data_IF_358189906687
#
_entry.id   IF_358189906687
#
_cell.length_a   1.000
_cell.length_b   1.000
_cell.length_c   1.000
_cell.angle_alpha   90.00
_cell.angle_beta   90.00
_cell.angle_gamma   90.00
#
_symmetry.space_group_name_H-M   'P 1'
#
loop_
_entity.id
_entity.type
_entity.pdbx_description
1 polymer ?
#
# COMPACT_ATOMS: atom_id res chain seq x y z
N UNK A 1 6.74 -7.15 0.65
CA UNK A 1 7.51 -6.19 0.29
C UNK A 1 6.69 -4.94 0.53
N UNK A 2 7.28 -3.98 1.66
CA UNK A 2 6.96 -2.83 1.60
C UNK A 2 6.86 -2.17 0.61
N UNK A 3 5.83 -1.60 -0.31
CA UNK A 3 5.41 -0.99 -1.51
C UNK A 3 5.53 0.45 -0.92
N UNK A 4 6.86 0.96 -1.72
CA UNK A 4 6.41 2.38 -1.60
C UNK A 4 5.03 3.10 -1.84
N UNK A 5 4.51 4.14 -0.86
CA UNK A 5 2.88 4.73 -0.56
C UNK A 5 3.03 5.38 -2.38
N UNK A 6 3.93 5.61 -2.71
CA UNK A 6 4.24 7.27 -3.94
C UNK A 6 4.11 6.18 -5.72
N UNK A 7 3.97 5.04 -5.04
CA UNK A 7 4.24 3.69 -6.48
C UNK A 7 5.67 3.64 -6.93
N UNK A 8 6.66 4.43 -6.20
CA UNK A 8 8.26 4.46 -7.22
C UNK A 8 9.05 2.95 -6.77
N UNK A 9 9.37 3.00 -8.05
CA UNK A 9 10.42 1.30 -8.01
C UNK A 9 11.74 1.29 -7.57
N UNK A 10 11.96 0.10 -7.05
CA UNK A 10 13.43 -0.44 -6.56
C UNK A 10 14.04 -0.55 -7.88
N UNK A 11 15.74 -0.92 -7.95
CA UNK A 11 15.90 -1.82 -9.60
C UNK A 11 15.40 -3.21 -9.38
N UNK A 12 15.67 -3.89 -7.95
CA UNK A 12 15.49 -4.99 -8.07
C UNK A 12 14.20 -5.48 -8.41
N UNK A 13 13.12 -4.96 -7.22
CA UNK A 13 11.83 -4.89 -8.12
C UNK A 13 11.13 -4.28 -9.18
N UNK A 14 11.52 -3.32 -9.82
CA UNK A 14 11.15 -3.04 -11.71
C UNK A 14 11.61 -4.23 -12.31
N UNK A 15 12.80 -5.33 -11.95
CA UNK A 15 13.29 -6.34 -12.71
C UNK A 15 12.94 -7.14 -12.48
N UNK A 16 12.60 -7.80 -11.36
CA UNK A 16 11.93 -8.96 -11.18
C UNK A 16 10.70 -9.45 -10.93
N UNK A 17 9.95 -8.08 -10.41
CA UNK A 17 8.23 -8.28 -9.67
C UNK A 17 7.65 -7.09 -10.31
N UNK A 18 8.33 -6.00 -11.32
CA UNK A 18 7.70 -5.63 -11.70
C UNK A 18 6.86 -4.46 -10.95
N UNK A 19 5.59 -3.79 -11.11
CA UNK A 19 4.54 -3.53 -10.00
C UNK A 19 3.54 -4.22 -9.54
N UNK A 20 4.15 -6.09 -9.66
CA UNK A 20 3.38 -6.91 -8.78
C UNK A 20 1.83 -7.20 -9.42
N UNK A 21 1.42 -6.74 -10.66
CA UNK A 21 0.01 -6.60 -10.87
C UNK A 21 -0.33 -8.18 -11.62
N UNK A 22 0.86 -8.54 -12.19
CA UNK A 22 0.34 -9.89 -12.89
C UNK A 22 1.16 -10.92 -12.36
N UNK A 23 1.95 -10.60 -11.88
CA UNK A 23 3.28 -11.87 -10.88
C UNK A 23 2.33 -12.47 -9.71
N UNK A 24 1.51 -11.50 -9.14
CA UNK A 24 0.55 -11.92 -8.36
C UNK A 24 -0.67 -12.92 -8.16
N UNK A 25 -0.87 -13.02 -9.55
CA UNK A 25 -2.10 -13.66 -10.69
C UNK A 25 -0.97 -15.07 -10.95
N UNK A 26 -0.39 -15.10 -11.55
CA UNK A 26 0.37 -16.11 -12.05
C UNK A 26 1.20 -16.94 -10.56
N UNK A 27 1.60 -16.58 -9.47
CA UNK A 27 2.44 -16.90 -8.47
C UNK A 27 0.78 -17.71 -7.67
N UNK A 28 -0.44 -17.58 -8.17
CA UNK A 28 -1.50 -18.39 -7.39
C UNK A 28 -1.45 -17.46 -5.92
N UNK A 29 -1.02 -16.29 -5.62
CA UNK A 29 -1.19 -15.38 -4.69
C UNK A 29 -2.71 -14.11 -4.91
N UNK A 30 -2.97 -14.02 -6.31
CA UNK A 30 -3.60 -13.26 -6.73
C UNK A 30 -5.15 -13.59 -6.12
N UNK A 31 -5.27 -12.96 -5.65
CA UNK A 31 -6.79 -12.53 -4.25
C UNK A 31 -7.48 -14.18 -5.26
N UNK A 32 -7.63 -15.07 -4.74
CA UNK A 32 -8.61 -16.15 -4.67
C UNK A 32 -8.87 -15.21 -2.86
N UNK A 33 -9.12 -14.42 -3.18
CA UNK A 33 -10.70 -14.44 -2.00
C UNK A 33 -11.40 -15.98 -1.97
N UNK A 34 -11.39 -16.75 -1.46
CA UNK A 34 -12.33 -17.86 -1.65
C UNK A 34 -13.32 -17.64 -1.78
N UNK A 35 -14.42 -17.53 -3.12
CA UNK A 35 -15.55 -17.41 -4.07
C UNK A 35 -16.16 -17.44 -2.37
N UNK A 36 -16.62 -16.06 -2.33
CA UNK A 36 -16.99 -15.07 -1.27
C UNK A 36 -18.54 -16.23 -0.88
N UNK A 37 -18.19 -17.05 0.38
CA UNK A 37 -18.22 -17.87 0.81
C UNK A 37 -20.08 -16.99 1.44
N UNK A 38 -20.42 -17.95 0.76
CA UNK A 38 -22.14 -17.47 0.86
C UNK A 38 -22.66 -17.88 2.50
N UNK A 39 -22.00 -16.71 3.45
CA UNK A 39 -22.21 -16.48 4.77
C UNK A 39 -23.58 -16.60 4.72
N UNK A 40 -24.25 -16.87 6.05
CA UNK A 40 -25.53 -15.98 6.35
C UNK A 40 -25.44 -15.44 7.05
N UNK A 41 -26.48 -14.26 6.61
CA UNK A 41 -26.97 -12.83 7.03
C UNK A 41 -26.07 -13.12 8.64
N UNK A 42 -26.83 -13.66 9.30
CA UNK A 42 -26.16 -13.77 10.79
C UNK A 42 -24.80 -14.27 11.05
N UNK A 43 -24.35 -14.63 10.47
CA UNK A 43 -22.60 -14.73 10.33
C UNK A 43 -22.00 -13.41 9.70
N UNK A 44 -22.48 -12.76 8.84
CA UNK A 44 -21.51 -11.73 8.37
C UNK A 44 -22.06 -10.65 9.68
N UNK A 45 -23.75 -10.35 10.22
CA UNK A 45 -23.60 -9.60 11.13
C UNK A 45 -22.50 -9.90 12.40
N UNK A 46 -22.47 -11.49 12.75
CA UNK A 46 -21.55 -11.74 14.10
C UNK A 46 -20.01 -11.00 13.37
N UNK A 47 -19.72 -11.45 12.32
CA UNK A 47 -18.14 -11.00 12.12
C UNK A 47 -17.81 -9.87 11.79
N UNK A 48 -18.80 -8.49 11.02
CA UNK A 48 -18.51 -7.00 10.64
C UNK A 48 -19.44 -6.47 11.67
N UNK A 49 -20.18 -6.82 12.77
CA UNK A 49 -21.07 -6.10 13.83
C UNK A 49 -22.06 -5.33 13.22
N UNK A 50 -23.06 -4.72 14.06
CA UNK A 50 -24.28 -4.61 13.54
C UNK A 50 -24.19 -2.75 13.82
N UNK A 51 -23.80 -2.63 15.57
CA UNK A 51 -23.68 -1.38 15.79
C UNK A 51 -22.64 -0.25 15.42
N UNK A 52 -23.30 0.42 14.80
CA UNK A 52 -22.47 1.40 14.02
C UNK A 52 -21.96 2.19 15.21
N UNK A 53 -20.74 3.16 15.00
CA UNK A 53 -19.86 3.72 15.88
C UNK A 53 -18.96 4.91 15.00
N UNK A 54 -18.94 6.23 15.05
CA UNK A 54 -18.21 7.29 13.98
C UNK A 54 -17.10 7.89 14.99
N UNK A 55 -16.16 8.03 14.57
CA UNK A 55 -15.22 8.95 14.92
C UNK A 55 -14.85 9.74 13.84
N UNK A 56 -14.43 11.25 14.24
CA UNK A 56 -13.95 12.04 13.20
C UNK A 56 -12.33 12.40 13.66
N UNK A 57 -11.45 11.95 12.65
CA UNK A 57 -10.17 12.40 12.45
C UNK A 57 -9.44 13.66 12.73
N UNK A 58 -8.70 14.01 13.29
CA UNK A 58 -8.11 15.75 13.12
C UNK A 58 -8.02 16.18 11.69
N UNK A 59 -7.88 14.95 10.92
CA UNK A 59 -8.16 15.16 9.28
C UNK A 59 -9.80 16.27 8.79
N UNK A 60 -10.56 15.97 9.64
CA UNK A 60 -11.59 16.09 9.10
C UNK A 60 -12.75 14.76 8.59
N UNK A 61 -11.96 13.42 8.18
CA UNK A 61 -12.27 12.07 7.97
C UNK A 61 -13.20 11.65 9.02
N UNK A 62 -14.64 10.80 8.99
CA UNK A 62 -15.30 10.68 9.25
C UNK A 62 -14.74 9.10 9.35
N UNK A 63 -14.63 8.08 10.52
CA UNK A 63 -14.30 6.83 10.47
C UNK A 63 -15.79 6.21 11.14
N UNK A 64 -15.93 5.22 10.52
CA UNK A 64 -17.31 4.31 10.99
C UNK A 64 -16.39 2.95 10.88
N UNK A 65 -17.28 2.37 12.39
CA UNK A 65 -16.43 1.42 12.93
C UNK A 65 -17.50 0.75 13.83
N UNK A 66 -17.60 -1.18 13.80
CA UNK A 66 -18.48 -1.76 14.51
C UNK A 66 -17.85 -2.45 15.62
N UNK A 67 -18.10 -1.79 16.59
CA UNK A 67 -17.11 -2.17 17.84
C UNK A 67 -17.63 -4.17 18.56
N UNK A 68 -18.65 -4.26 18.32
CA UNK A 68 -19.90 -5.70 18.52
C UNK A 68 -19.38 -6.41 17.17
N UNK A 69 -18.94 -6.34 16.25
CA UNK A 69 -18.25 -7.53 15.40
C UNK A 69 -16.64 -8.45 15.79
N UNK A 70 -17.43 -9.54 15.52
CA UNK A 70 -15.77 -10.37 15.85
C UNK A 70 -14.64 -10.14 15.23
N UNK A 71 -14.28 -9.43 14.07
CA UNK A 71 -13.31 -9.12 13.91
C UNK A 71 -12.45 -7.87 14.64
N UNK A 72 -13.40 -6.72 14.89
CA UNK A 72 -13.49 -5.70 15.48
C UNK A 72 -12.89 -6.24 16.72
N UNK A 73 -13.35 -7.07 17.43
CA UNK A 73 -12.92 -7.29 18.88
C UNK A 73 -11.80 -8.45 18.83
N UNK A 74 -11.29 -9.36 17.36
CA UNK A 74 -10.11 -10.21 17.85
C UNK A 74 -9.01 -9.13 17.53
N UNK A 75 -9.32 -8.27 16.51
CA UNK A 75 -8.21 -7.02 16.77
C UNK A 75 -7.88 -6.48 18.01
N UNK A 76 -8.41 -6.03 18.52
CA UNK A 76 -8.41 -5.64 19.85
C UNK A 76 -7.81 -6.19 21.07
N UNK A 77 -8.03 -7.65 20.93
CA UNK A 77 -7.42 -8.87 21.76
C UNK A 77 -6.39 -8.96 21.63
N UNK A 78 -5.97 -8.95 20.16
CA UNK A 78 -4.91 -9.14 19.81
C UNK A 78 -3.76 -7.79 19.98
N UNK A 79 -3.94 -6.63 20.00
CA UNK A 79 -3.37 -5.77 19.45
C UNK A 79 -3.20 -4.79 21.03
N UNK A 80 -4.25 -5.33 21.40
CA UNK A 80 -4.56 -4.38 22.92
C UNK A 80 -5.73 -3.35 22.45
N UNK A 81 -6.02 -2.61 23.67
CA UNK A 81 -7.60 -1.89 23.73
C UNK A 81 -6.62 -0.74 22.88
N UNK A 82 -7.72 -0.11 21.98
CA UNK A 82 -7.36 1.31 20.71
C UNK A 82 -6.82 0.82 20.18
N UNK A 83 -6.76 -0.54 19.24
CA UNK A 83 -6.08 -0.46 18.22
C UNK A 83 -6.23 -0.32 17.11
N UNK A 84 -7.40 -0.50 17.07
CA UNK A 84 -8.09 -0.40 15.43
C UNK A 84 -8.57 1.44 15.47
N UNK A 85 -8.75 1.94 16.38
CA UNK A 85 -8.78 3.51 16.10
C UNK A 85 -7.53 4.05 15.94
N UNK A 86 -6.06 3.25 16.76
CA UNK A 86 -5.08 4.30 16.30
C UNK A 86 -4.47 3.79 15.41
N UNK A 87 -4.58 2.45 14.62
CA UNK A 87 -4.20 2.35 13.17
C UNK A 87 -5.28 3.45 12.27
N UNK A 88 -6.15 3.55 12.59
CA UNK A 88 -7.14 4.07 11.37
C UNK A 88 -6.41 5.69 11.16
N UNK A 89 -6.20 6.64 12.57
CA UNK A 89 -5.73 7.23 13.05
C UNK A 89 -4.88 7.73 12.22
N UNK A 90 -3.58 6.79 12.39
CA UNK A 90 -2.09 7.04 11.37
C UNK A 90 -2.37 6.43 9.94
N UNK A 91 -3.56 5.46 9.52
CA UNK A 91 -3.62 5.95 8.14
C UNK A 91 -4.02 6.73 7.03
N UNK A 92 -5.23 7.37 8.53
CA UNK A 92 -5.56 8.70 7.86
C UNK A 92 -4.77 10.00 7.71
N UNK A 93 -3.47 9.81 9.08
CA UNK A 93 -2.35 10.90 8.65
C UNK A 93 -1.66 10.96 7.88
N UNK A 94 -1.06 9.53 7.12
CA UNK A 94 -0.57 8.57 6.37
C UNK A 94 -0.96 9.35 5.06
N UNK A 95 -2.57 9.15 4.66
CA UNK A 95 -3.10 9.76 3.60
C UNK A 95 -2.93 11.07 3.20
N UNK A 96 -2.80 11.89 4.43
CA UNK A 96 -2.68 13.62 4.70
C UNK A 96 -1.77 14.08 4.36
N UNK A 97 -0.65 13.26 4.55
CA UNK A 97 0.85 13.57 4.55
C UNK A 97 1.14 13.51 2.85
N UNK A 98 0.76 12.16 2.24
CA UNK A 98 1.08 11.70 1.01
C UNK A 98 0.22 12.73 0.14
N UNK A 99 -1.41 12.98 0.13
CA UNK A 99 -2.00 14.35 -0.51
C UNK A 99 -0.99 15.37 -0.49
N UNK A 100 -0.28 16.59 0.70
CA UNK A 100 0.21 16.93 0.51
C UNK A 100 1.23 17.43 0.16
N UNK A 101 2.18 16.68 -0.20
CA UNK A 101 3.42 15.78 -0.56
C UNK A 101 3.07 16.01 -1.97
N UNK A 102 2.40 15.04 -2.22
CA UNK A 102 1.98 15.54 -3.67
C UNK A 102 1.15 16.94 -4.89
N UNK A 103 1.24 17.38 -3.56
CA UNK A 103 1.12 19.09 -3.92
C UNK A 103 2.20 19.95 -3.88
N UNK A 104 2.93 19.27 -3.24
CA UNK A 104 4.36 19.90 -3.09
C UNK A 104 4.86 20.41 -5.02
N UNK A 105 5.48 21.69 -5.02
CA UNK A 105 6.31 22.17 -6.34
C UNK A 105 6.82 21.63 -6.74
N UNK A 106 8.33 20.75 -5.81
CA UNK A 106 9.12 19.72 -6.01
C UNK A 106 8.43 18.49 -6.52
N UNK A 107 7.39 17.73 -6.09
CA UNK A 107 7.29 16.72 -6.39
C UNK A 107 6.19 16.96 -7.62
N UNK A 108 5.42 17.91 -8.52
CA UNK A 108 4.95 18.18 -9.29
C UNK A 108 6.05 18.40 -10.22
N UNK A 109 7.40 19.18 -10.09
CA UNK A 109 7.92 18.93 -11.53
C UNK A 109 8.94 18.20 -11.17
N UNK A 110 9.37 17.32 -10.39
CA UNK A 110 9.98 15.77 -10.79
C UNK A 110 8.77 15.01 -11.39
N UNK A 111 7.47 15.00 -10.96
CA UNK A 111 6.42 14.22 -11.81
C UNK A 111 5.98 14.53 -13.23
N UNK A 112 6.14 15.93 -13.78
CA UNK A 112 6.42 16.19 -14.63
C UNK A 112 7.38 15.78 -15.73
N UNK A 113 8.72 15.74 -15.26
CA UNK A 113 9.68 15.61 -16.41
C UNK A 113 9.86 13.90 -16.38
N UNK A 114 9.32 13.44 -15.22
CA UNK A 114 9.05 11.62 -15.40
C UNK A 114 7.96 11.49 -16.18
N UNK A 115 6.97 11.91 -16.72
CA UNK A 115 6.00 11.40 -17.39
C UNK A 115 6.53 12.09 -19.17
N UNK A 116 7.56 13.03 -18.88
CA UNK A 116 8.03 13.39 -20.16
C UNK A 116 9.39 12.46 -20.74
N UNK A 117 9.83 11.51 -19.81
CA UNK A 117 10.40 10.20 -19.75
C UNK A 117 9.75 9.20 -20.38
N UNK A 118 8.90 9.20 -19.42
CA UNK A 118 8.06 7.95 -20.21
C UNK A 118 7.04 7.90 -21.35
N UNK A 119 6.89 9.15 -21.49
CA UNK A 119 6.52 9.71 -23.29
C UNK A 119 7.90 9.43 -24.43
N UNK A 120 9.11 9.87 -23.90
CA UNK A 120 9.70 9.42 -24.65
C UNK A 120 10.01 7.75 -24.74
N UNK A 121 9.89 7.01 -23.95
CA UNK A 121 9.57 5.56 -23.81
C UNK A 121 8.31 4.76 -25.14
N UNK A 122 7.63 5.44 -25.15
CA UNK A 122 6.34 5.26 -25.65
C UNK A 122 5.04 5.00 -24.45
N UNK A 123 5.54 5.85 -23.83
CA UNK A 123 4.14 5.35 -22.51
C UNK A 123 3.35 6.71 -22.13
N UNK A 124 2.26 6.67 -21.95
CA UNK A 124 1.48 7.99 -21.58
C UNK A 124 0.75 8.00 -20.24
N UNK A 125 1.95 8.05 -19.58
CA UNK A 125 1.59 8.45 -18.17
C UNK A 125 1.43 9.55 -17.25
N UNK A 126 0.59 10.40 -17.24
CA UNK A 126 0.36 11.16 -16.13
C UNK A 126 0.92 11.47 -14.88
N UNK A 127 0.34 10.37 -14.34
CA UNK A 127 0.92 9.75 -12.50
C UNK A 127 1.30 8.54 -12.72
N UNK A 128 1.97 8.10 -11.75
CA UNK A 128 2.99 6.60 -10.90
C UNK A 128 2.12 5.92 -10.99
N UNK A 129 0.65 6.37 -10.90
CA UNK A 129 -0.42 5.12 -10.95
C UNK A 129 -0.62 4.60 -12.24
N UNK A 130 -0.65 5.19 -13.59
CA UNK A 130 -1.10 5.22 -14.78
C UNK A 130 -0.46 3.64 -15.26
N UNK A 131 0.53 2.87 -14.61
CA UNK A 131 1.40 2.23 -15.37
C UNK A 131 0.39 0.81 -14.64
N UNK A 132 -0.15 1.15 -13.39
CA UNK A 132 -0.09 -0.10 -12.77
C UNK A 132 -2.39 -0.03 -12.99
N UNK A 133 -2.95 0.71 -13.32
CA UNK A 133 -4.08 1.27 -13.70
C UNK A 133 -4.14 0.52 -15.63
N UNK A 134 -3.24 0.85 -15.96
CA UNK A 134 -2.83 0.23 -17.31
C UNK A 134 -3.12 -1.64 -16.90
N UNK A 135 -2.06 -2.20 -16.51
CA UNK A 135 -2.20 -3.13 -16.06
C UNK A 135 -2.95 -3.83 -15.90
N UNK A 136 -3.92 -3.33 -14.86
CA UNK A 136 -4.93 -3.86 -14.11
C UNK A 136 -6.08 -4.01 -15.36
N UNK A 137 -6.18 -2.94 -16.22
CA UNK A 137 -7.20 -3.16 -17.17
C UNK A 137 -7.01 -4.41 -18.02
N UNK A 138 -5.45 -4.41 -18.60
CA UNK A 138 -5.22 -5.25 -19.36
C UNK A 138 -5.07 -7.17 -19.00
N UNK A 139 -5.18 -7.31 -17.56
CA UNK A 139 -5.59 -8.08 -16.93
C UNK A 139 -6.73 -8.31 -17.12
N UNK A 140 -7.60 -7.89 -17.03
CA UNK A 140 -9.31 -8.34 -17.44
C UNK A 140 -9.71 -8.32 -19.16
N UNK A 141 -8.60 -8.18 -19.91
CA UNK A 141 -8.67 -8.55 -21.24
C UNK A 141 -7.90 -9.98 -21.84
N UNK A 142 -7.18 -10.46 -20.23
CA UNK A 142 -6.36 -11.79 -20.56
C UNK A 142 -7.29 -12.85 -20.87
N UNK A 143 -8.67 -12.43 -20.07
CA UNK A 143 -9.29 -14.02 -20.23
C UNK A 143 -8.77 -14.96 -19.04
N UNK A 144 -8.64 -14.82 -18.16
CA UNK A 144 -7.48 -15.99 -17.06
C UNK A 144 -6.86 -16.30 -18.21
N UNK A 145 -6.51 -16.15 -19.49
CA UNK A 145 -5.97 -17.36 -20.12
C UNK A 145 -3.72 -17.53 -19.39
N UNK A 146 -3.59 -18.85 -19.20
CA UNK A 146 -2.08 -18.45 -18.85
C UNK A 146 -0.97 -18.24 -19.43
N UNK A 147 -1.01 -17.93 -20.96
CA UNK A 147 -0.33 -17.82 -22.18
C UNK A 147 -0.23 -16.33 -21.97
N UNK A 148 -1.63 -15.36 -22.38
CA UNK A 148 -1.53 -14.39 -22.52
C UNK A 148 -1.21 -13.61 -21.18
N UNK A 149 -1.85 -13.97 -19.68
CA UNK A 149 -0.86 -13.48 -18.69
C UNK A 149 0.67 -13.54 -18.59
N UNK A 150 0.98 -14.46 -18.70
CA UNK A 150 2.99 -14.66 -19.27
C UNK A 150 3.09 -13.60 -20.33
N UNK A 151 2.91 -13.31 -20.79
CA UNK A 151 3.17 -12.25 -21.90
C UNK A 151 2.87 -10.67 -21.33
N UNK A 152 1.86 -10.67 -20.59
CA UNK A 152 1.51 -9.80 -19.91
C UNK A 152 2.70 -8.99 -18.59
N UNK A 153 3.06 -10.14 -18.27
CA UNK A 153 4.00 -10.35 -17.07
C UNK A 153 5.09 -9.59 -17.75
N UNK A 154 5.55 -10.17 -18.78
CA UNK A 154 6.89 -10.00 -19.44
C UNK A 154 5.96 -8.03 -20.15
N UNK A 155 5.63 -7.86 -20.84
CA UNK A 155 5.42 -6.44 -20.40
C UNK A 155 5.32 -5.24 -19.57
N UNK A 156 4.82 -6.22 -18.26
CA UNK A 156 4.86 -5.39 -17.03
C UNK A 156 6.32 -5.26 -16.55
N UNK A 157 7.54 -5.91 -16.67
CA UNK A 157 8.63 -6.02 -16.15
C UNK A 157 9.63 -5.24 -17.21
N UNK A 158 8.68 -4.52 -18.37
CA UNK A 158 9.65 -4.14 -19.38
C UNK A 158 8.88 -2.62 -19.21
N UNK A 159 8.20 -2.30 -18.16
CA UNK A 159 6.88 -1.02 -18.61
C UNK A 159 8.27 -0.38 -16.88
N UNK A 160 7.78 -1.61 -15.78
CA UNK A 160 8.55 -0.97 -14.96
C UNK A 160 10.27 -0.93 -14.89
N UNK A 161 10.80 -1.42 -15.14
CA UNK A 161 12.18 -1.10 -15.90
C UNK A 161 12.50 0.41 -16.38
N UNK A 162 11.68 0.83 -17.52
CA UNK A 162 11.85 2.04 -17.94
C UNK A 162 11.87 3.03 -17.13
N UNK A 163 10.46 2.73 -16.31
CA UNK A 163 9.75 3.22 -15.92
C UNK A 163 11.03 3.92 -14.50
N UNK A 164 11.44 2.72 -13.24
CA UNK A 164 12.67 2.83 -12.77
C UNK A 164 14.00 3.94 -13.35
N UNK A 165 14.36 3.48 -14.77
CA UNK A 165 15.34 4.33 -15.46
C UNK A 165 14.70 6.18 -15.35
N UNK A 166 13.29 6.07 -15.62
CA UNK A 166 13.09 7.54 -15.88
C UNK A 166 12.80 7.97 -14.32
N UNK A 167 12.26 7.15 -13.19
CA UNK A 167 12.26 8.23 -11.83
C UNK A 167 13.89 8.57 -11.45
N UNK A 168 14.73 7.40 -12.00
CA UNK A 168 16.38 7.89 -11.55
C UNK A 168 16.35 9.14 -12.39
N UNK A 169 16.27 9.10 -13.51
CA UNK A 169 17.13 9.88 -14.34
C UNK A 169 16.64 11.44 -14.24
N UNK A 170 15.27 11.60 -13.44
CA UNK A 170 14.62 13.07 -12.90
C UNK A 170 15.12 13.16 -11.29
N UNK A 171 15.84 12.15 -10.86
CA UNK A 171 15.44 12.23 -9.26
C UNK A 171 14.50 12.30 -8.41
N UNK A 172 13.40 11.57 -9.35
CA UNK A 172 12.36 11.37 -8.38
C UNK A 172 12.16 10.82 -6.98
N UNK A 173 12.92 9.69 -6.80
CA UNK A 173 12.96 9.44 -5.25
C UNK A 173 13.44 10.92 -4.42
N UNK A 174 14.38 11.54 -4.55
CA UNK A 174 14.63 11.97 -4.00
C UNK A 174 13.35 13.71 -3.74
N UNK A 175 12.89 13.92 -5.13
CA UNK A 175 12.01 14.69 -4.39
C UNK A 175 10.90 14.70 -4.35
N UNK A 176 10.29 13.44 -4.20
CA UNK A 176 9.25 12.90 -3.18
C UNK A 176 9.42 12.86 -1.57
N UNK A 177 10.97 12.55 -1.22
CA UNK A 177 11.30 11.90 -0.10
C UNK A 177 11.50 13.90 0.08
N UNK A 178 11.84 14.87 -0.29
CA UNK A 178 12.06 16.05 0.26
C UNK A 178 10.38 16.51 0.47
N UNK A 179 9.68 16.44 -0.28
CA UNK A 179 8.45 16.87 -0.31
C UNK A 179 7.63 16.59 0.87
N UNK A 180 7.80 15.18 1.11
CA UNK A 180 7.25 13.97 2.48
C UNK A 180 7.99 15.13 3.54
N UNK A 181 9.29 14.71 3.74
CA UNK A 181 10.10 15.47 4.45
C UNK A 181 9.63 16.83 4.87
N UNK A 182 8.90 17.61 4.22
CA UNK A 182 8.95 19.20 4.45
C UNK A 182 7.34 19.26 5.11
N UNK A 183 6.13 18.35 4.47
CA UNK A 183 5.19 18.23 5.26
C UNK A 183 5.16 17.52 6.42
N UNK A 184 5.80 16.42 6.70
CA UNK A 184 5.69 15.80 7.87
C UNK A 184 6.69 16.72 9.21
N UNK A 185 7.70 17.63 8.79
CA UNK A 185 7.57 18.90 9.76
C UNK A 185 6.76 19.32 10.36
N UNK A 186 5.62 19.66 9.83
CA UNK A 186 4.35 20.33 10.10
C UNK A 186 3.48 19.36 10.99
N UNK A 187 3.32 18.26 10.53
CA UNK A 187 2.10 17.36 10.41
C UNK A 187 2.55 16.49 11.71
N UNK A 188 3.20 16.31 12.13
CA UNK A 188 4.22 15.47 12.96
C UNK A 188 4.61 16.36 14.08
N UNK A 189 3.32 16.26 15.38
CA UNK A 189 3.15 17.27 16.46
C UNK A 189 4.04 16.44 17.52
N UNK A 190 3.99 16.39 19.02
CA UNK A 190 4.45 15.50 19.74
C UNK A 190 3.22 14.90 20.20
N UNK A 191 1.99 14.73 19.76
CA UNK A 191 0.87 13.94 19.86
C UNK A 191 1.16 12.78 19.31
N UNK A 192 1.10 13.49 17.68
CA UNK A 192 1.59 12.31 16.36
C UNK A 192 2.75 11.18 16.77
N UNK A 193 3.82 12.04 17.17
CA UNK A 193 4.96 11.16 17.49
C UNK A 193 4.05 10.41 18.75
N UNK A 194 3.78 10.26 19.62
CA UNK A 194 3.41 9.53 20.99
C UNK A 194 2.57 8.80 20.60
N UNK A 195 1.29 8.80 19.28
CA UNK A 195 0.85 7.22 18.52
C UNK A 195 1.62 6.69 17.68
N UNK A 196 2.08 7.77 17.05
CA UNK A 196 3.36 6.44 16.25
C UNK A 196 4.10 5.87 17.27
N UNK A 197 4.59 5.99 18.40
CA UNK A 197 5.25 5.13 19.57
C UNK A 197 4.71 4.20 20.08
N UNK A 198 3.63 4.45 20.38
CA UNK A 198 2.34 3.45 21.00
C UNK A 198 2.09 2.24 19.75
N UNK A 199 1.42 2.92 18.51
CA UNK A 199 0.97 1.98 17.46
C UNK A 199 2.16 0.89 17.21
N UNK A 200 3.49 1.53 17.30
CA UNK A 200 4.66 0.44 17.23
C UNK A 200 4.66 -0.41 18.11
N UNK A 201 4.40 0.22 19.90
CA UNK A 201 4.80 -1.02 20.87
C UNK A 201 3.62 -2.24 21.02
N UNK A 202 2.60 -1.50 20.48
CA UNK A 202 0.94 -2.70 20.49
C UNK A 202 1.56 -3.33 19.35
N UNK A 203 2.06 -3.38 17.99
CA UNK A 203 2.77 -3.98 17.39
C UNK A 203 3.33 -4.76 17.64
N UNK A 204 4.90 -4.85 18.00
CA UNK A 204 5.69 -5.47 18.21
C UNK A 204 4.70 -6.37 19.69
N UNK A 205 4.35 -5.60 20.67
CA UNK A 205 3.41 -6.79 21.38
C UNK A 205 2.49 -8.32 21.10
N UNK A 206 2.00 -7.49 19.41
CA UNK A 206 1.59 -8.74 19.40
C UNK A 206 2.10 -10.05 18.95
N UNK A 207 3.11 -9.12 17.74
CA UNK A 207 3.72 -10.35 16.60
C UNK A 207 4.81 -11.02 17.27
N UNK A 208 5.05 -10.30 19.12
CA UNK A 208 6.30 -10.79 19.17
C UNK A 208 7.47 -10.84 18.82
N UNK A 209 9.20 -11.00 19.34
CA UNK A 209 10.39 -11.31 18.74
C UNK A 209 9.67 -12.22 17.73
N UNK A 210 10.27 -12.32 16.44
CA UNK A 210 10.44 -13.22 15.19
C UNK A 210 11.83 -14.50 15.67
N UNK A 211 10.76 -15.84 15.46
CA UNK A 211 11.39 -16.51 16.03
C UNK A 211 12.28 -16.66 15.45
N UNK A 212 13.79 -16.76 16.42
CA UNK A 212 14.92 -17.24 15.44
C UNK A 212 15.08 -19.12 16.14
N UNK A 213 13.97 -19.65 15.15
CA UNK A 213 14.31 -21.41 15.05
C UNK A 213 15.50 -20.97 15.00
N UNK A 214 16.39 -22.29 16.09
CA UNK A 214 17.71 -22.54 16.20
C UNK A 214 17.41 -23.86 15.20
N UNK A 215 18.21 -23.94 13.81
CA UNK A 215 19.01 -24.54 13.59
C UNK A 215 20.28 -25.35 13.56
N UNK A 216 20.49 -25.94 14.64
CA UNK A 216 21.22 -27.18 15.25
C UNK A 216 21.08 -28.45 14.98
N UNK A 217 21.44 -28.39 13.48
CA UNK A 217 21.28 -29.65 12.91
C UNK A 217 23.12 -30.34 13.35
N UNK A 218 22.27 -31.79 13.45
CA UNK A 218 23.64 -32.60 14.37
C UNK A 218 24.64 -32.95 12.91
N UNK A 219 25.86 -32.98 13.05
CA UNK A 219 26.73 -33.42 13.18
C UNK A 219 27.29 -34.66 12.46
#
# INVERSE_FOLDING_TARGET
MTTNPYGLLRKEQARQDGYGVVGEIIGGTGNHAPPAAHHSTGWTKALEGTHVEKFTLPTGVVLTYRPDGCAYQGREAAYGPGWNRLENELEGLQAAVMDQAEKDGRYVSALAKWSSCMRKSGYVYDDLQAPRKELARDVESTDGSDRALRILAGEELRIASDDYVCERRVRLHEAVYEAQRYVERSALNDSTRADLRRYQMLKRKALGPPNRSTSTGPE
#
